data_IF_969147601395
#
_entry.id   IF_969147601395
#
_cell.length_a   1.000
_cell.length_b   1.000
_cell.length_c   1.000
_cell.angle_alpha   90.00
_cell.angle_beta   90.00
_cell.angle_gamma   90.00
#
_symmetry.space_group_name_H-M   'P 1'
#
loop_
_entity.id
_entity.type
_entity.pdbx_description
1 polymer ?
#
# COMPACT_ATOMS: atom_id res chain seq x y z
N UNK A 1 -4.17 -14.36 -19.91
CA UNK A 1 -3.05 -13.54 -18.61
C UNK A 1 -3.53 -14.50 -16.98
N UNK A 2 -2.60 -14.56 -16.31
CA UNK A 2 -3.07 -14.96 -14.53
C UNK A 2 -3.21 -13.88 -14.40
N UNK A 3 -4.33 -13.54 -13.19
CA UNK A 3 -3.74 -12.60 -12.50
C UNK A 3 -2.61 -12.42 -11.47
N UNK A 4 -1.55 -11.43 -11.32
CA UNK A 4 -0.67 -11.16 -10.46
C UNK A 4 -1.16 -11.97 -9.28
N UNK A 5 0.09 -12.39 -8.52
CA UNK A 5 0.28 -13.17 -7.41
C UNK A 5 0.69 -11.76 -6.33
N UNK A 6 0.78 -11.69 -5.18
CA UNK A 6 1.17 -11.31 -4.06
C UNK A 6 2.84 -12.05 -3.59
N UNK A 7 3.72 -10.79 -3.57
CA UNK A 7 5.35 -11.28 -3.28
C UNK A 7 4.99 -12.30 -1.63
N UNK A 8 5.43 -13.29 -1.98
CA UNK A 8 5.84 -14.14 -0.62
C UNK A 8 4.84 -15.32 -0.78
N UNK A 9 4.28 -15.38 -2.00
CA UNK A 9 3.54 -16.93 -2.42
C UNK A 9 4.01 -17.51 -2.32
N UNK A 10 3.83 -19.12 -2.56
CA UNK A 10 4.13 -19.97 -2.65
C UNK A 10 3.38 -20.61 -3.79
N UNK A 11 3.83 -20.91 -4.61
CA UNK A 11 3.85 -22.03 -6.19
C UNK A 11 4.59 -23.46 -6.45
N UNK A 12 3.85 -24.19 -7.10
CA UNK A 12 4.81 -25.39 -7.49
C UNK A 12 4.45 -25.45 -9.24
N UNK A 13 5.09 -26.06 -10.38
CA UNK A 13 4.56 -25.88 -11.46
C UNK A 13 4.58 -27.62 -12.02
N UNK A 14 3.56 -27.93 -12.66
CA UNK A 14 3.28 -29.31 -13.29
C UNK A 14 3.75 -29.24 -14.76
N UNK A 15 3.58 -30.75 -15.12
CA UNK A 15 4.28 -30.86 -16.73
C UNK A 15 3.08 -31.87 -17.36
N UNK A 16 3.35 -32.30 -18.49
CA UNK A 16 2.68 -32.75 -19.65
C UNK A 16 4.03 -33.27 -20.28
N UNK A 17 4.01 -34.98 -20.62
CA UNK A 17 4.31 -35.07 -21.78
C UNK A 17 3.69 -36.18 -22.84
N UNK A 18 3.82 -35.48 -24.26
CA UNK A 18 3.24 -36.03 -25.20
C UNK A 18 3.99 -36.47 -26.18
N UNK A 19 3.60 -37.34 -27.11
CA UNK A 19 4.64 -37.81 -27.99
C UNK A 19 5.30 -39.12 -27.64
N UNK A 20 4.90 -39.58 -26.11
CA UNK A 20 5.97 -40.71 -25.84
C UNK A 20 5.11 -42.15 -25.52
N UNK A 21 5.73 -42.95 -25.49
CA UNK A 21 5.09 -44.28 -25.32
C UNK A 21 3.84 -43.94 -24.28
N UNK A 22 2.51 -45.12 -24.33
CA UNK A 22 2.01 -45.27 -22.52
C UNK A 22 3.15 -45.29 -21.48
N UNK A 23 3.93 -46.02 -21.26
CA UNK A 23 4.52 -47.00 -20.30
C UNK A 23 5.74 -46.00 -20.37
N UNK A 24 5.80 -44.53 -20.84
CA UNK A 24 7.16 -44.01 -20.26
C UNK A 24 7.93 -43.71 -18.77
N UNK A 25 9.05 -43.92 -18.61
CA UNK A 25 9.75 -43.48 -17.92
C UNK A 25 10.62 -42.68 -17.59
N UNK A 26 11.71 -42.91 -17.00
CA UNK A 26 12.52 -41.81 -16.77
C UNK A 26 12.26 -40.65 -15.57
N UNK A 27 13.03 -39.28 -15.99
CA UNK A 27 12.41 -38.06 -15.00
C UNK A 27 12.82 -36.62 -16.05
N UNK A 28 11.59 -35.87 -15.06
CA UNK A 28 11.71 -34.41 -15.63
C UNK A 28 12.45 -33.67 -14.82
N UNK A 29 13.16 -32.44 -14.86
CA UNK A 29 13.42 -31.57 -14.46
C UNK A 29 12.55 -30.29 -14.35
N UNK A 30 12.71 -29.63 -13.22
CA UNK A 30 12.00 -28.07 -13.21
C UNK A 30 13.20 -27.34 -12.70
N UNK A 31 13.35 -26.09 -13.87
CA UNK A 31 13.67 -24.81 -12.92
C UNK A 31 13.30 -23.84 -13.53
N UNK A 32 13.81 -22.45 -12.58
CA UNK A 32 12.78 -21.16 -12.84
C UNK A 32 13.59 -19.98 -13.21
N UNK A 33 13.14 -19.29 -13.84
CA UNK A 33 13.93 -18.54 -15.00
C UNK A 33 13.24 -16.77 -14.38
N UNK A 34 13.77 -15.80 -14.55
CA UNK A 34 13.95 -14.67 -14.73
C UNK A 34 13.47 -13.88 -16.11
N UNK A 35 13.67 -14.50 -16.86
CA UNK A 35 13.62 -14.39 -18.60
C UNK A 35 13.03 -14.71 -19.36
N UNK A 36 12.14 -14.62 -20.27
CA UNK A 36 11.01 -15.62 -21.17
C UNK A 36 11.73 -16.68 -22.20
N UNK A 37 13.37 -16.32 -21.97
CA UNK A 37 14.39 -17.16 -23.12
C UNK A 37 14.91 -18.18 -22.46
N UNK A 38 14.56 -18.49 -21.21
CA UNK A 38 15.08 -19.14 -20.09
C UNK A 38 16.84 -19.29 -20.27
N UNK A 39 17.36 -18.23 -20.25
CA UNK A 39 18.99 -17.61 -20.24
C UNK A 39 19.53 -17.83 -19.10
N UNK A 40 18.41 -17.21 -17.98
CA UNK A 40 18.76 -16.63 -16.59
C UNK A 40 17.98 -17.34 -15.55
N UNK A 41 19.02 -18.35 -14.65
CA UNK A 41 18.22 -19.01 -13.28
C UNK A 41 17.52 -18.04 -12.70
N UNK A 42 16.53 -18.25 -11.69
CA UNK A 42 15.88 -16.97 -10.72
C UNK A 42 17.47 -17.94 -9.64
N UNK A 43 18.32 -16.64 -9.15
CA UNK A 43 18.95 -17.08 -7.76
C UNK A 43 18.44 -16.81 -6.55
N UNK A 44 19.21 -16.50 -5.58
CA UNK A 44 18.81 -16.28 -3.95
C UNK A 44 18.34 -17.66 -3.80
N UNK A 45 18.57 -17.75 -2.49
CA UNK A 45 17.71 -18.79 -1.75
C UNK A 45 17.22 -20.03 -1.83
N UNK A 46 15.94 -19.23 -2.14
CA UNK A 46 15.06 -20.05 -2.60
C UNK A 46 14.80 -20.17 -4.51
N UNK A 47 15.31 -19.40 -5.41
CA UNK A 47 15.93 -20.02 -6.60
C UNK A 47 16.70 -21.19 -6.53
N UNK A 48 18.24 -21.24 -5.73
CA UNK A 48 19.00 -22.15 -5.93
C UNK A 48 18.30 -23.08 -5.33
N UNK A 49 17.56 -23.59 -4.69
CA UNK A 49 16.94 -24.62 -3.68
C UNK A 49 16.16 -24.75 -4.86
N UNK A 50 15.35 -24.56 -5.49
CA UNK A 50 14.28 -25.41 -6.82
C UNK A 50 15.24 -25.40 -7.91
N UNK A 51 16.49 -24.63 -8.21
CA UNK A 51 16.79 -25.08 -9.30
C UNK A 51 17.84 -26.01 -9.50
N UNK A 52 18.28 -26.46 -7.93
CA UNK A 52 18.85 -27.92 -7.37
C UNK A 52 18.23 -28.90 -6.76
N UNK A 53 16.60 -28.66 -7.07
CA UNK A 53 16.11 -29.87 -6.69
C UNK A 53 15.97 -31.28 -7.44
N UNK A 54 15.77 -32.46 -6.61
CA UNK A 54 16.01 -33.84 -7.11
C UNK A 54 14.90 -33.52 -8.49
N UNK A 55 15.07 -34.26 -9.83
CA UNK A 55 14.30 -34.68 -10.55
C UNK A 55 13.27 -35.95 -10.47
N UNK A 56 12.30 -35.16 -10.97
CA UNK A 56 11.02 -35.82 -10.84
C UNK A 56 10.42 -36.99 -11.35
N UNK A 57 10.10 -38.03 -10.90
CA UNK A 57 9.76 -39.37 -11.49
C UNK A 57 9.10 -39.22 -12.70
N UNK A 58 9.01 -39.34 -13.74
CA UNK A 58 8.18 -40.11 -15.06
C UNK A 58 7.30 -41.50 -15.00
N UNK A 59 5.97 -41.55 -14.78
CA UNK A 59 5.25 -43.00 -14.66
C UNK A 59 4.24 -43.08 -15.42
N UNK A 60 4.18 -44.08 -16.49
CA UNK A 60 2.95 -44.48 -17.17
C UNK A 60 3.11 -42.65 -17.90
N UNK A 61 3.77 -42.16 -18.77
CA UNK A 61 4.15 -40.98 -19.65
C UNK A 61 3.56 -39.72 -18.31
N UNK A 62 3.20 -39.70 -16.84
CA UNK A 62 2.80 -38.71 -16.31
C UNK A 62 4.23 -38.03 -15.32
N UNK A 63 4.41 -37.07 -15.99
CA UNK A 63 5.69 -36.39 -15.02
C UNK A 63 5.08 -36.06 -13.36
N UNK A 64 6.18 -36.43 -12.41
CA UNK A 64 5.88 -35.72 -11.13
C UNK A 64 5.65 -34.10 -11.22
N UNK A 65 4.86 -33.70 -9.82
CA UNK A 65 5.36 -31.89 -9.99
C UNK A 65 6.77 -31.56 -9.32
N UNK A 66 6.78 -30.30 -9.67
CA UNK A 66 7.87 -29.54 -8.83
C UNK A 66 7.94 -29.75 -7.44
N UNK A 67 9.14 -29.10 -7.06
CA UNK A 67 8.69 -28.99 -5.54
C UNK A 67 8.05 -28.09 -5.45
N UNK A 68 7.87 -26.81 -4.25
CA UNK A 68 7.28 -25.86 -4.01
C UNK A 68 8.44 -24.49 -3.48
N UNK A 69 8.13 -23.49 -4.39
CA UNK A 69 9.02 -22.27 -4.49
C UNK A 69 8.12 -21.03 -3.81
N UNK A 70 8.72 -20.44 -2.86
CA UNK A 70 8.44 -19.01 -2.23
C UNK A 70 9.06 -18.30 -3.36
N UNK A 71 8.11 -17.10 -3.68
CA UNK A 71 8.78 -15.69 -4.48
C UNK A 71 8.54 -14.34 -3.92
N UNK A 72 9.73 -14.23 -3.12
CA UNK A 72 9.79 -13.07 -2.48
C UNK A 72 10.46 -12.15 -2.81
N UNK A 73 10.19 -11.55 -4.00
CA UNK A 73 10.80 -10.36 -5.18
C UNK A 73 9.65 -10.22 -6.38
N UNK A 74 9.15 -9.27 -6.42
CA UNK A 74 8.41 -8.85 -7.64
C UNK A 74 9.11 -8.56 -8.93
N UNK A 75 8.32 -9.28 -10.05
CA UNK A 75 8.84 -9.39 -11.21
C UNK A 75 7.97 -10.82 -11.56
N UNK A 76 8.40 -11.08 -13.17
CA UNK A 76 7.47 -12.14 -13.96
C UNK A 76 8.66 -13.15 -13.61
N UNK A 77 8.21 -14.30 -13.31
CA UNK A 77 9.35 -15.75 -13.39
C UNK A 77 8.55 -16.54 -14.51
N UNK A 78 9.20 -17.67 -15.01
CA UNK A 78 9.24 -18.59 -16.09
C UNK A 78 9.46 -19.70 -15.49
N UNK A 79 9.04 -20.79 -15.67
CA UNK A 79 9.14 -22.23 -15.23
C UNK A 79 9.45 -22.91 -17.06
N UNK A 80 9.94 -24.02 -16.69
CA UNK A 80 11.28 -24.86 -17.37
C UNK A 80 10.92 -26.17 -17.03
N UNK A 81 10.18 -26.99 -18.06
CA UNK A 81 10.45 -28.98 -17.94
C UNK A 81 11.26 -29.04 -19.04
N UNK A 82 12.50 -30.09 -18.18
CA UNK A 82 12.70 -30.64 -19.06
C UNK A 82 12.86 -32.43 -19.08
N UNK A 83 12.40 -33.41 -19.63
CA UNK A 83 12.63 -34.52 -20.09
C UNK A 83 14.12 -34.91 -19.93
N UNK A 84 14.63 -35.18 -18.77
CA UNK A 84 15.71 -34.96 -18.81
C UNK A 84 16.93 -36.90 -19.03
N UNK A 85 16.11 -37.75 -18.65
CA UNK A 85 16.97 -39.09 -18.47
C UNK A 85 16.18 -39.40 -19.50
N UNK A 86 15.22 -39.84 -19.92
CA UNK A 86 14.41 -40.61 -21.02
C UNK A 86 14.27 -42.16 -20.47
N UNK A 87 14.36 -42.98 -21.82
CA UNK A 87 14.24 -44.76 -21.32
C UNK A 87 14.21 -44.76 -22.69
N UNK A 88 14.36 -46.72 -22.86
CA UNK A 88 14.40 -47.38 -23.92
C UNK A 88 14.14 -46.93 -24.70
N UNK A 89 12.34 -46.07 -24.84
CA UNK A 89 11.41 -46.20 -25.93
C UNK A 89 11.16 -44.29 -26.42
N UNK A 90 12.20 -43.54 -24.99
CA UNK A 90 11.68 -42.35 -25.46
C UNK A 90 12.86 -41.65 -25.12
N UNK A 91 13.37 -40.84 -26.15
CA UNK A 91 14.74 -40.22 -25.89
C UNK A 91 14.50 -38.76 -24.85
N UNK A 92 15.56 -38.38 -24.37
CA UNK A 92 15.66 -37.71 -23.24
C UNK A 92 15.87 -36.44 -24.09
N UNK A 93 15.66 -35.33 -23.45
CA UNK A 93 16.32 -33.92 -24.04
C UNK A 93 14.85 -32.91 -24.84
N UNK A 94 13.50 -33.30 -24.48
CA UNK A 94 12.47 -32.68 -24.48
C UNK A 94 12.38 -31.59 -23.51
N UNK A 95 12.05 -30.47 -23.67
CA UNK A 95 11.85 -28.95 -23.05
C UNK A 95 10.51 -28.36 -23.48
N UNK A 96 9.90 -28.04 -22.28
CA UNK A 96 8.46 -27.16 -22.34
C UNK A 96 8.71 -25.76 -22.83
N UNK A 97 8.12 -24.92 -23.58
CA UNK A 97 8.27 -23.56 -24.01
C UNK A 97 8.49 -23.00 -23.25
N UNK A 98 9.79 -21.63 -22.79
CA UNK A 98 9.56 -21.31 -21.44
C UNK A 98 8.78 -19.86 -21.48
N UNK A 99 7.60 -19.76 -22.35
CA UNK A 99 7.26 -18.85 -22.11
C UNK A 99 5.35 -19.62 -22.07
N UNK A 100 5.25 -20.92 -21.72
CA UNK A 100 4.07 -21.45 -21.60
C UNK A 100 3.49 -21.29 -20.64
N UNK A 101 4.07 -20.70 -19.14
CA UNK A 101 3.72 -20.51 -18.01
C UNK A 101 4.34 -19.55 -17.31
N UNK A 102 4.43 -18.16 -17.42
CA UNK A 102 4.54 -16.90 -16.46
C UNK A 102 4.16 -16.75 -15.28
N UNK A 103 4.39 -16.55 -14.45
CA UNK A 103 4.03 -15.99 -12.81
C UNK A 103 4.24 -14.71 -12.76
N UNK A 104 3.62 -13.77 -12.39
CA UNK A 104 3.50 -12.18 -12.20
C UNK A 104 3.58 -11.88 -10.72
N UNK A 105 4.59 -12.06 -10.06
CA UNK A 105 4.50 -11.12 -8.99
C UNK A 105 4.73 -9.75 -8.70
N UNK A 106 3.73 -9.52 -7.71
CA UNK A 106 3.63 -8.09 -7.63
C UNK A 106 4.07 -7.70 -6.16
N UNK A 107 4.76 -6.74 -6.05
CA UNK A 107 4.78 -5.88 -4.65
C UNK A 107 3.49 -5.78 -3.95
N UNK A 108 3.20 -6.18 -2.67
CA UNK A 108 2.26 -5.43 -1.76
C UNK A 108 2.77 -3.93 -1.75
N UNK A 109 1.91 -2.94 -1.76
CA UNK A 109 1.83 -1.95 -0.55
C UNK A 109 2.23 -1.84 0.05
N UNK A 110 3.30 -0.62 0.84
CA UNK A 110 3.16 -0.38 2.03
C UNK A 110 2.43 0.01 2.90
N UNK A 111 2.35 -0.61 4.36
CA UNK A 111 1.02 0.24 4.69
C UNK A 111 1.59 1.98 4.95
N UNK A 112 0.82 2.52 4.59
CA UNK A 112 1.37 3.97 5.07
C UNK A 112 0.29 4.36 6.54
N UNK A 113 1.18 5.55 6.91
CA UNK A 113 0.59 6.04 8.41
C UNK A 113 -0.38 6.73 8.31
N UNK A 114 -1.66 6.97 8.81
CA UNK A 114 -2.47 8.12 8.64
C UNK A 114 -1.51 9.64 8.77
N UNK A 115 -1.23 10.46 7.74
CA UNK A 115 -1.03 11.75 8.14
C UNK A 115 -2.02 12.73 9.35
N UNK A 116 -0.89 13.04 10.60
CA UNK A 116 -1.44 14.23 11.11
C UNK A 116 -1.66 15.23 10.82
N UNK A 117 -2.49 16.19 10.68
CA UNK A 117 -2.77 17.00 10.32
C UNK A 117 -2.76 18.34 11.47
N UNK A 118 -2.82 19.58 11.48
CA UNK A 118 -2.24 20.61 12.54
C UNK A 118 -3.16 21.88 11.85
N UNK A 119 -4.08 22.63 12.19
CA UNK A 119 -4.41 23.68 11.90
C UNK A 119 -4.14 25.08 13.17
N UNK A 120 -3.52 25.78 12.09
CA UNK A 120 -2.46 27.10 12.92
C UNK A 120 -3.00 28.11 12.46
N UNK A 121 -3.32 28.95 12.94
CA UNK A 121 -3.75 30.49 12.84
C UNK A 121 -3.40 31.68 13.60
N UNK A 122 -2.69 32.81 13.04
CA UNK A 122 -2.89 33.86 13.97
C UNK A 122 -3.52 35.19 13.67
N UNK A 123 -4.77 34.93 15.10
CA UNK A 123 -5.93 36.18 14.67
C UNK A 123 -5.66 37.31 15.35
N UNK A 124 -6.00 38.41 14.85
CA UNK A 124 -5.93 39.64 15.33
C UNK A 124 -7.47 40.38 15.57
N UNK A 125 -7.86 40.85 16.88
CA UNK A 125 -8.69 41.41 17.07
C UNK A 125 -8.66 42.94 17.03
N UNK A 126 -9.22 43.99 16.20
CA UNK A 126 -8.98 45.13 15.89
C UNK A 126 -10.68 46.07 16.63
N UNK A 127 -10.32 47.45 16.69
CA UNK A 127 -11.52 48.30 17.06
C UNK A 127 -11.87 48.20 18.12
N UNK A 128 -11.45 47.55 19.13
CA UNK A 128 -11.47 47.66 20.56
C UNK A 128 -11.20 48.84 21.48
N UNK A 129 -11.89 49.41 22.23
CA UNK A 129 -11.71 50.75 22.63
C UNK A 129 -10.49 50.47 24.27
N UNK A 130 -10.07 51.26 24.27
CA UNK A 130 -9.21 51.33 25.43
C UNK A 130 -9.96 50.28 26.76
N UNK A 131 -9.13 49.34 27.13
CA UNK A 131 -9.12 48.57 28.82
C UNK A 131 -10.14 47.61 28.12
N UNK A 132 -10.10 46.30 26.83
CA UNK A 132 -10.91 45.82 26.60
C UNK A 132 -10.56 44.31 27.97
N UNK A 133 -11.39 43.39 28.21
CA UNK A 133 -11.21 42.60 29.35
C UNK A 133 -12.26 41.17 29.17
N UNK A 134 -11.86 40.59 29.52
CA UNK A 134 -12.80 38.99 29.65
C UNK A 134 -11.93 37.81 28.46
N UNK A 135 -12.35 37.62 27.66
CA UNK A 135 -12.36 36.52 26.60
C UNK A 135 -12.45 36.20 25.52
N UNK A 136 -11.64 36.19 24.37
CA UNK A 136 -12.00 36.05 23.56
C UNK A 136 -11.76 33.83 22.98
N UNK A 137 -12.83 33.32 22.53
CA UNK A 137 -12.89 31.87 22.67
C UNK A 137 -13.05 32.12 21.28
N UNK A 138 -12.11 30.82 20.35
CA UNK A 138 -11.77 30.43 18.82
C UNK A 138 -12.14 29.00 19.32
N UNK A 139 -12.88 28.87 18.31
CA UNK A 139 -12.96 26.85 17.89
C UNK A 139 -13.07 26.75 15.94
N UNK A 140 -12.75 25.77 16.15
CA UNK A 140 -12.73 25.43 14.58
C UNK A 140 -14.16 24.18 14.80
N UNK A 141 -14.72 24.19 13.09
CA UNK A 141 -15.86 23.76 12.83
C UNK A 141 -16.21 23.18 11.64
N UNK A 142 -16.79 22.25 11.41
CA UNK A 142 -16.69 21.83 9.59
C UNK A 142 -18.05 21.75 8.71
N UNK A 143 -18.65 23.14 9.67
CA UNK A 143 -19.63 24.05 8.15
C UNK A 143 -19.16 25.22 8.50
N UNK A 144 -19.99 25.85 7.56
CA UNK A 144 -19.57 27.72 7.37
C UNK A 144 -20.57 28.18 8.08
N UNK A 145 -21.52 27.72 9.02
CA UNK A 145 -22.53 28.32 9.89
C UNK A 145 -21.63 28.13 11.12
N UNK A 146 -20.70 27.21 11.47
CA UNK A 146 -20.05 27.43 13.12
C UNK A 146 -20.88 26.36 13.51
N UNK A 147 -21.84 25.67 13.29
CA UNK A 147 -22.68 24.78 14.50
C UNK A 147 -22.23 23.32 14.96
N UNK A 148 -21.18 22.95 14.08
CA UNK A 148 -21.05 21.54 13.94
C UNK A 148 -19.32 21.47 14.13
N UNK A 149 -18.93 21.43 15.64
CA UNK A 149 -17.63 21.74 15.86
C UNK A 149 -16.62 20.59 15.69
N UNK A 150 -15.46 20.24 15.31
CA UNK A 150 -14.48 19.30 15.12
C UNK A 150 -14.85 18.74 16.07
N UNK A 151 -14.47 17.27 15.98
CA UNK A 151 -14.51 16.06 16.91
C UNK A 151 -13.32 15.99 17.57
N UNK A 152 -13.03 16.02 18.47
CA UNK A 152 -12.05 15.62 19.66
C UNK A 152 -10.78 16.73 19.28
N UNK A 153 -11.62 18.08 19.34
CA UNK A 153 -10.84 19.35 19.81
C UNK A 153 -11.91 19.96 20.85
N UNK A 154 -10.94 20.90 21.14
CA UNK A 154 -11.35 22.22 22.34
C UNK A 154 -11.41 23.64 21.69
N UNK A 155 -12.37 24.40 22.75
CA UNK A 155 -12.20 25.89 21.91
C UNK A 155 -11.10 26.50 23.04
N UNK A 156 -9.71 27.11 22.41
CA UNK A 156 -8.82 28.05 23.09
C UNK A 156 -9.30 29.00 23.19
N UNK A 157 -9.06 29.69 24.29
CA UNK A 157 -9.40 30.73 25.35
C UNK A 157 -7.98 31.90 25.64
N UNK A 158 -8.47 32.88 24.90
CA UNK A 158 -7.24 33.76 24.96
C UNK A 158 -8.16 35.23 25.89
N UNK A 159 -7.32 35.76 26.97
CA UNK A 159 -7.66 36.79 27.27
C UNK A 159 -7.29 38.61 26.76
N UNK A 160 -8.43 39.04 26.23
CA UNK A 160 -8.39 39.73 25.23
C UNK A 160 -7.99 41.08 25.14
N UNK A 161 -7.09 41.87 24.79
CA UNK A 161 -6.03 42.93 24.69
C UNK A 161 -4.54 42.75 24.50
N UNK A 162 -4.54 41.50 24.75
CA UNK A 162 -2.91 40.75 24.47
C UNK A 162 -2.19 40.59 23.10
N UNK A 163 -3.14 40.40 22.09
CA UNK A 163 -2.88 40.29 20.61
C UNK A 163 -0.85 39.81 20.02
N UNK A 164 -0.91 39.41 19.36
CA UNK A 164 -1.97 38.20 18.57
C UNK A 164 -2.09 37.20 18.76
N UNK A 165 -3.40 36.57 18.98
CA UNK A 165 -3.61 34.99 19.49
C UNK A 165 -3.30 33.48 18.51
N UNK A 166 -2.29 33.62 19.26
CA UNK A 166 -2.20 31.72 18.11
C UNK A 166 -2.64 30.76 18.41
N UNK A 167 -3.21 30.04 17.60
CA UNK A 167 -3.96 28.71 17.68
C UNK A 167 -3.24 27.76 16.64
N UNK A 168 -3.51 26.58 17.84
CA UNK A 168 -3.18 25.19 17.39
C UNK A 168 -4.05 23.82 17.50
N UNK A 169 -4.84 24.04 16.65
CA UNK A 169 -5.70 22.51 16.59
C UNK A 169 -5.36 21.00 16.20
N UNK A 170 -5.05 20.61 16.90
CA UNK A 170 -4.83 18.91 16.39
C UNK A 170 -6.45 18.44 17.05
N UNK A 171 -6.19 17.21 16.42
CA UNK A 171 -7.09 16.31 16.18
C UNK A 171 -7.23 15.14 14.62
N UNK A 172 -8.21 14.25 15.25
CA UNK A 172 -8.20 13.46 13.70
C UNK A 172 -8.94 14.19 12.41
N UNK A 173 -7.56 15.05 11.88
CA UNK A 173 -8.30 15.94 10.97
C UNK A 173 -8.00 14.94 9.59
N UNK A 174 -8.89 14.56 9.00
CA UNK A 174 -8.91 14.58 7.50
C UNK A 174 -8.75 15.46 6.13
N UNK A 175 -8.91 14.89 4.67
CA UNK A 175 -9.47 16.00 4.18
C UNK A 175 -10.91 16.77 4.16
N UNK A 176 -10.69 18.09 3.96
CA UNK A 176 -11.85 18.73 4.51
C UNK A 176 -11.72 20.38 4.61
N UNK A 177 -12.84 21.06 4.62
CA UNK A 177 -13.09 22.40 4.67
C UNK A 177 -13.26 22.17 6.11
N UNK A 178 -12.55 23.15 6.89
CA UNK A 178 -12.32 23.80 8.36
C UNK A 178 -13.21 25.35 8.46
N UNK A 179 -13.86 25.55 9.41
CA UNK A 179 -13.86 27.00 9.92
C UNK A 179 -13.68 27.28 10.88
N UNK A 180 -13.21 28.43 11.30
CA UNK A 180 -12.47 29.31 12.42
C UNK A 180 -14.24 29.97 12.55
N UNK A 181 -14.85 29.86 14.17
CA UNK A 181 -15.90 30.58 14.94
C UNK A 181 -14.82 31.32 15.95
N UNK A 182 -14.73 33.01 16.01
CA UNK A 182 -14.32 33.71 16.83
C UNK A 182 -15.40 33.95 17.55
N UNK A 183 -15.35 34.44 19.21
CA UNK A 183 -17.14 34.61 19.74
C UNK A 183 -15.86 35.20 21.64
N UNK A 184 -16.53 36.75 21.32
CA UNK A 184 -16.55 37.87 22.44
C UNK A 184 -17.84 38.24 23.02
N UNK A 185 -17.82 37.88 24.08
CA UNK A 185 -19.11 37.69 25.10
C UNK A 185 -19.37 39.63 25.28
N UNK A 186 -18.43 40.50 24.58
CA UNK A 186 -18.18 41.76 25.34
C UNK A 186 -17.62 42.34 26.48
N UNK A 187 -17.47 43.42 26.99
CA UNK A 187 -17.35 44.32 28.10
C UNK A 187 -18.47 45.15 28.27
N UNK A 188 -18.04 46.24 29.19
CA UNK A 188 -18.91 47.36 29.65
C UNK A 188 -18.76 48.72 28.85
N UNK A 189 -17.27 48.63 27.80
CA UNK A 189 -17.04 49.16 26.74
C UNK A 189 -16.83 48.82 25.02
N UNK A 190 -16.96 47.59 25.29
CA UNK A 190 -16.75 46.69 24.03
C UNK A 190 -17.95 45.62 23.60
N UNK A 191 -19.13 45.66 22.66
CA UNK A 191 -19.80 45.10 22.47
C UNK A 191 -18.96 43.28 21.65
N UNK A 192 -19.89 42.73 22.47
CA UNK A 192 -19.63 41.07 21.87
C UNK A 192 -20.16 41.10 20.25
N UNK A 193 -19.46 39.66 19.78
CA UNK A 193 -19.84 39.44 18.88
C UNK A 193 -19.01 37.82 18.32
N UNK A 194 -19.76 37.17 17.87
CA UNK A 194 -19.61 35.58 17.83
C UNK A 194 -19.71 35.73 16.19
N UNK A 195 -18.44 35.61 14.92
CA UNK A 195 -18.64 35.14 13.96
C UNK A 195 -17.87 33.81 13.23
N UNK A 196 -18.49 33.03 12.10
CA UNK A 196 -17.73 32.07 11.29
C UNK A 196 -16.65 32.88 10.49
N UNK A 197 -15.63 33.25 10.80
CA UNK A 197 -14.88 34.50 10.15
C UNK A 197 -13.97 33.79 8.81
N UNK A 198 -13.25 32.32 8.98
CA UNK A 198 -12.42 31.96 8.26
C UNK A 198 -12.88 30.38 7.64
N UNK A 199 -12.40 29.73 6.36
CA UNK A 199 -12.05 28.85 5.68
C UNK A 199 -10.62 28.30 5.44
N UNK A 200 -10.72 26.98 6.02
CA UNK A 200 -9.26 26.41 5.74
C UNK A 200 -9.36 25.13 4.80
N UNK A 201 -9.23 24.90 3.67
CA UNK A 201 -8.94 23.59 2.84
C UNK A 201 -7.77 22.98 3.19
N UNK A 202 -8.13 21.96 3.42
CA UNK A 202 -7.00 20.70 4.14
C UNK A 202 -7.35 19.49 2.97
N UNK A 203 -6.23 19.31 2.04
CA UNK A 203 -6.22 17.94 1.02
C UNK A 203 -5.21 16.88 1.62
N UNK A 204 -5.05 15.77 2.34
CA UNK A 204 -4.57 14.90 2.47
C UNK A 204 -4.84 13.65 0.96
N UNK A 205 -3.47 13.94 0.04
CA UNK A 205 -3.43 12.61 -0.76
C UNK A 205 -2.49 11.27 -0.61
N UNK A 206 -2.99 10.36 -0.03
CA UNK A 206 -2.05 9.39 0.38
C UNK A 206 -1.42 8.96 -1.75
N UNK A 207 -0.19 8.63 -1.93
CA UNK A 207 -0.08 8.52 -2.77
C UNK A 207 0.62 6.61 -2.65
N UNK A 208 0.60 6.35 -3.90
CA UNK A 208 0.82 4.79 -3.62
C UNK A 208 2.42 4.13 -3.34
#
# INVERSE_FOLDING_TARGET
MTAPIPVGTTVYDTSTLSGSTTNAGGTVRYRIYTDNTCGTLLGGTAGNAFNTQTDKAVTNASPGNSDSITLNTAGTFYFQATYQTGDTNNVAGAMSTCSSEAVTVQATPAPHSTPAIEIKDTITVSGLSASPSGNLVVGIYTNSACTTRLSGTSDVTFAIGSGPFNTDFVGPLGSGTYFYKLSYAGDTFNTGFSDCTEEVNATITSLP
#
